data_IF_302613253742
#
_entry.id   IF_302613253742
#
_cell.length_a   1.000
_cell.length_b   1.000
_cell.length_c   1.000
_cell.angle_alpha   90.00
_cell.angle_beta   90.00
_cell.angle_gamma   90.00
#
_symmetry.space_group_name_H-M   'P 1'
#
loop_
_entity.id
_entity.type
_entity.pdbx_description
1 polymer ?
#
# COMPACT_ATOMS: atom_id res chain seq x y z
N UNK A 1 -7.54 0.55 -0.67
CA UNK A 1 -7.72 -0.63 -2.37
C UNK A 1 -7.27 0.03 -3.44
N UNK A 2 -6.81 -0.89 -3.98
CA UNK A 2 -6.64 -0.51 -5.11
C UNK A 2 -8.04 -0.52 -5.77
N UNK A 3 -8.40 0.57 -6.60
CA UNK A 3 -9.53 0.22 -7.35
C UNK A 3 -9.82 -0.79 -7.73
N UNK A 4 -10.95 -1.48 -7.37
CA UNK A 4 -11.26 -2.60 -7.66
C UNK A 4 -11.25 -2.82 -9.12
N UNK A 5 -11.78 -2.22 -9.84
CA UNK A 5 -11.86 -2.00 -11.44
C UNK A 5 -10.66 -1.82 -12.27
N UNK A 6 -9.20 -1.25 -11.69
CA UNK A 6 -7.84 -1.08 -12.32
C UNK A 6 -7.09 -2.53 -12.14
N UNK A 7 -7.76 -3.36 -11.49
CA UNK A 7 -7.18 -4.68 -10.38
C UNK A 7 -7.80 -5.68 -11.27
N UNK A 8 -9.28 -5.23 -11.61
CA UNK A 8 -9.94 -6.46 -11.81
C UNK A 8 -9.82 -6.09 -13.79
N UNK A 9 -9.40 -5.14 -14.04
CA UNK A 9 -9.54 -5.03 -15.70
C UNK A 9 -8.37 -5.50 -16.02
N UNK A 10 -7.00 -5.41 -15.46
CA UNK A 10 -5.80 -6.06 -15.31
C UNK A 10 -5.88 -7.64 -15.62
N UNK A 11 -6.51 -7.86 -14.54
CA UNK A 11 -6.89 -9.44 -14.63
C UNK A 11 -7.44 -9.72 -15.49
N UNK A 12 -8.58 -9.50 -15.96
CA UNK A 12 -9.82 -9.90 -16.55
C UNK A 12 -9.03 -9.67 -18.24
N UNK A 13 -8.39 -8.52 -18.51
CA UNK A 13 -7.91 -8.38 -19.98
C UNK A 13 -6.71 -10.03 -20.08
N UNK A 14 -6.01 -10.33 -19.09
CA UNK A 14 -5.02 -11.09 -18.85
C UNK A 14 -5.85 -12.33 -18.87
N UNK A 15 -6.98 -12.68 -18.45
CA UNK A 15 -7.54 -13.77 -18.53
C UNK A 15 -8.11 -14.30 -20.04
N UNK A 16 -8.89 -13.08 -20.21
CA UNK A 16 -9.49 -12.88 -21.58
C UNK A 16 -8.67 -13.51 -22.79
N UNK A 17 -7.31 -13.20 -22.40
CA UNK A 17 -6.43 -13.95 -23.72
C UNK A 17 -5.50 -15.51 -23.52
N UNK A 18 -6.25 -16.02 -22.29
CA UNK A 18 -5.59 -17.05 -22.29
C UNK A 18 -6.63 -18.17 -22.10
N UNK A 19 -7.62 -18.28 -22.65
CA UNK A 19 -8.87 -19.66 -22.21
C UNK A 19 -8.86 -20.02 -20.81
N UNK A 20 -9.28 -21.00 -20.06
CA UNK A 20 -9.51 -21.57 -18.85
C UNK A 20 -8.13 -22.04 -18.54
N UNK A 21 -7.73 -21.11 -17.93
CA UNK A 21 -6.28 -21.06 -16.65
C UNK A 21 -6.43 -22.19 -16.23
N UNK A 22 -5.57 -23.12 -16.72
CA UNK A 22 -5.11 -24.37 -15.49
C UNK A 22 -3.85 -24.06 -14.35
N UNK A 23 -3.21 -22.95 -14.73
CA UNK A 23 -2.28 -22.40 -13.90
C UNK A 23 -2.93 -20.75 -13.17
N UNK A 24 -2.69 -20.75 -11.75
CA UNK A 24 -2.90 -19.34 -11.21
C UNK A 24 -1.95 -18.99 -11.87
N UNK A 25 -2.25 -17.35 -11.79
CA UNK A 25 -1.27 -16.28 -12.19
C UNK A 25 -0.07 -15.45 -11.07
N UNK A 26 1.10 -15.36 -11.66
CA UNK A 26 2.20 -15.30 -10.22
C UNK A 26 1.80 -13.91 -10.38
N UNK A 27 1.41 -13.25 -9.18
CA UNK A 27 1.71 -11.76 -8.92
C UNK A 27 2.63 -12.11 -7.66
N UNK A 28 3.00 -10.79 -7.92
CA UNK A 28 4.39 -10.39 -7.07
C UNK A 28 3.98 -9.05 -6.68
N UNK A 29 4.34 -8.66 -5.26
CA UNK A 29 4.16 -7.59 -4.03
C UNK A 29 5.43 -6.72 -4.16
N UNK A 30 5.94 -5.94 -4.93
CA UNK A 30 6.89 -5.46 -4.50
C UNK A 30 7.07 -4.35 -3.56
N UNK A 31 7.29 -4.35 -2.33
CA UNK A 31 6.97 -3.76 -1.10
C UNK A 31 9.01 -3.31 -0.29
N UNK A 32 8.67 -2.40 0.43
CA UNK A 32 10.00 -1.87 1.14
C UNK A 32 10.18 -2.05 2.34
N UNK A 33 8.83 -2.78 3.29
CA UNK A 33 9.48 -3.21 4.55
C UNK A 33 8.70 -4.55 4.37
N UNK A 34 9.49 -5.91 5.28
CA UNK A 34 8.78 -6.97 5.40
C UNK A 34 7.51 -7.41 6.05
N UNK A 35 7.59 -6.84 7.05
CA UNK A 35 6.58 -7.40 8.27
C UNK A 35 5.15 -6.78 6.88
N UNK A 36 5.14 -5.21 6.77
CA UNK A 36 4.28 -4.11 5.74
C UNK A 36 4.11 -5.52 4.30
N UNK A 37 4.87 -5.28 3.85
CA UNK A 37 5.00 -5.95 2.42
C UNK A 37 4.02 -7.60 2.72
N UNK A 38 4.69 -8.21 3.61
CA UNK A 38 3.97 -9.45 3.76
C UNK A 38 2.40 -9.03 3.92
N UNK A 39 2.15 -8.54 5.10
CA UNK A 39 0.65 -8.40 5.27
C UNK A 39 -0.65 -7.62 4.51
N UNK A 40 0.26 -6.87 3.58
CA UNK A 40 -0.48 -6.39 2.45
C UNK A 40 -0.69 -7.56 1.45
N UNK A 41 0.60 -7.96 1.39
CA UNK A 41 0.58 -9.64 0.56
C UNK A 41 -0.57 -10.44 0.67
N UNK A 42 -0.88 -11.00 1.88
CA UNK A 42 -1.87 -11.80 2.19
C UNK A 42 -2.72 -10.62 2.36
N UNK A 43 -3.32 -9.80 2.60
CA UNK A 43 -4.16 -9.18 2.22
C UNK A 43 -4.82 -8.64 0.36
N UNK A 44 -3.73 -9.12 -0.33
CA UNK A 44 -3.69 -9.10 -1.50
C UNK A 44 -4.29 -10.19 -1.72
N UNK A 45 -3.73 -11.13 -1.50
CA UNK A 45 -3.89 -12.80 -2.42
C UNK A 45 -5.53 -13.28 -1.37
N UNK A 46 -5.87 -12.57 -0.29
CA UNK A 46 -7.31 -12.50 -0.12
C UNK A 46 -8.41 -12.73 -0.97
N UNK A 47 -8.03 -11.48 -1.77
CA UNK A 47 -9.35 -11.16 -2.57
C UNK A 47 -9.23 -11.30 -3.60
N UNK A 48 -7.92 -11.74 -4.24
CA UNK A 48 -7.36 -12.73 -5.76
C UNK A 48 -7.45 -13.98 -5.79
N UNK A 49 -7.51 -14.43 -4.61
CA UNK A 49 -7.93 -16.02 -4.80
C UNK A 49 -9.62 -16.86 -5.55
N UNK A 50 -9.56 -17.96 -5.79
CA UNK A 50 -8.08 -18.95 -6.57
C UNK A 50 -7.55 -18.53 -7.59
N UNK A 51 -7.54 -17.39 -8.19
CA UNK A 51 -7.07 -17.52 -9.56
C UNK A 51 -5.14 -17.07 -9.34
N UNK A 52 -4.58 -16.47 -8.99
CA UNK A 52 -3.60 -15.87 -8.37
C UNK A 52 -3.08 -16.46 -7.45
N UNK A 53 -1.72 -16.53 -7.36
CA UNK A 53 -0.82 -16.87 -6.41
C UNK A 53 0.27 -15.39 -5.86
N UNK A 54 -0.18 -14.81 -4.89
CA UNK A 54 0.46 -13.65 -4.19
C UNK A 54 1.95 -14.40 -3.82
N UNK A 55 3.33 -13.75 -4.18
CA UNK A 55 4.83 -13.43 -3.47
C UNK A 55 4.79 -12.11 -3.47
N UNK A 56 5.76 -11.99 -2.15
CA UNK A 56 5.91 -10.40 -2.02
C UNK A 56 7.63 -10.97 -1.83
N UNK A 57 8.31 -9.67 -2.48
CA UNK A 57 9.53 -9.49 -2.37
C UNK A 57 10.14 -7.93 -2.14
N UNK A 58 11.23 -7.58 -1.46
CA UNK A 58 11.64 -6.57 -0.84
C UNK A 58 12.16 -5.62 -2.01
N UNK A 59 12.07 -4.06 -2.27
CA UNK A 59 12.74 -3.66 -2.98
C UNK A 59 14.45 -3.50 -2.98
N UNK A 60 14.65 -3.63 -2.14
CA UNK A 60 15.97 -3.65 -1.16
C UNK A 60 16.53 -5.57 -2.18
N UNK A 61 16.01 -6.34 -2.11
CA UNK A 61 16.02 -8.05 -2.73
C UNK A 61 16.28 -7.45 -4.07
N UNK A 62 15.99 -6.56 -5.05
CA UNK A 62 16.12 -6.98 -6.18
C UNK A 62 17.34 -6.50 -6.77
N UNK A 63 18.46 -6.24 -6.44
CA UNK A 63 19.57 -5.95 -6.41
C UNK A 63 20.77 -7.26 -6.52
N UNK A 64 20.12 -8.47 -5.93
CA UNK A 64 19.80 -9.79 -5.66
C UNK A 64 19.29 -10.93 -6.54
N UNK A 65 18.65 -11.81 -6.30
CA UNK A 65 17.81 -13.08 -6.62
C UNK A 65 16.92 -12.35 -7.04
N UNK A 66 16.23 -12.15 -6.46
CA UNK A 66 14.89 -10.75 -6.21
C UNK A 66 14.73 -10.41 -7.90
N UNK A 67 15.52 -10.00 -8.32
CA UNK A 67 15.01 -9.80 -9.87
C UNK A 67 14.25 -10.83 -11.18
N UNK A 68 15.08 -11.95 -10.33
CA UNK A 68 14.71 -12.77 -11.70
C UNK A 68 13.47 -13.45 -11.19
N UNK A 69 12.84 -13.40 -9.93
CA UNK A 69 11.64 -13.70 -9.46
C UNK A 69 10.23 -13.07 -9.76
N UNK A 70 10.76 -11.78 -9.98
CA UNK A 70 9.88 -10.29 -10.18
C UNK A 70 9.72 -10.05 -12.01
N UNK A 71 10.85 -10.53 -12.57
CA UNK A 71 10.41 -10.65 -13.95
C UNK A 71 10.06 -11.85 -14.66
N UNK A 72 9.88 -12.74 -14.04
CA UNK A 72 8.91 -13.98 -14.31
C UNK A 72 7.67 -14.05 -13.82
N UNK A 73 7.21 -12.73 -13.37
CA UNK A 73 6.09 -12.80 -12.56
C UNK A 73 4.82 -12.46 -13.94
N UNK A 74 3.59 -12.42 -13.79
CA UNK A 74 2.65 -12.14 -14.72
C UNK A 74 1.82 -10.77 -14.26
N UNK A 75 2.39 -10.33 -13.13
CA UNK A 75 1.44 -8.87 -12.58
C UNK A 75 2.45 -8.44 -11.30
N UNK A 76 3.17 -7.01 -11.84
CA UNK A 76 3.82 -6.55 -10.28
C UNK A 76 2.90 -5.86 -9.95
N UNK A 77 2.85 -5.61 -8.50
CA UNK A 77 2.07 -4.86 -7.39
C UNK A 77 3.35 -3.95 -6.42
N UNK A 78 2.92 -3.13 -6.55
CA UNK A 78 3.74 -1.61 -5.52
C UNK A 78 3.03 -0.14 -4.96
N UNK A 79 3.65 0.15 -4.65
CA UNK A 79 2.87 1.38 -4.02
C UNK A 79 3.25 2.80 -5.17
N UNK A 80 2.52 3.65 -4.69
CA UNK A 80 2.44 4.29 -6.26
C UNK A 80 3.88 5.40 -6.24
N UNK A 81 4.25 6.00 -4.71
CA UNK A 81 5.56 6.29 -4.87
C UNK A 81 7.12 5.54 -5.30
N UNK A 82 6.94 3.77 -5.51
CA UNK A 82 8.06 3.33 -6.23
C UNK A 82 7.57 2.84 -7.79
N UNK A 83 6.36 3.06 -7.89
CA UNK A 83 6.31 2.57 -9.71
C UNK A 83 7.39 2.76 -10.43
N UNK A 84 7.60 4.05 -10.02
CA UNK A 84 8.76 4.46 -11.14
C UNK A 84 10.03 4.22 -10.93
N UNK A 85 10.53 3.66 -9.83
CA UNK A 85 11.68 3.07 -9.42
C UNK A 85 11.44 1.68 -9.80
N UNK A 86 10.74 1.12 -9.94
CA UNK A 86 10.37 -0.38 -9.82
C UNK A 86 10.16 -0.17 -11.99
N UNK A 87 9.89 0.74 -12.52
CA UNK A 87 9.84 0.75 -13.70
C UNK A 87 11.19 0.73 -14.48
N UNK A 88 11.85 1.95 -13.63
CA UNK A 88 13.36 1.85 -14.06
C UNK A 88 14.13 0.60 -14.22
N UNK A 89 13.90 -0.24 -13.10
CA UNK A 89 14.84 -1.28 -12.86
C UNK A 89 14.21 -2.34 -13.99
N UNK A 90 13.12 -2.46 -14.29
CA UNK A 90 12.41 -3.62 -15.07
C UNK A 90 11.82 -2.35 -16.12
N UNK A 91 12.36 -2.02 -17.38
CA UNK A 91 11.91 -1.77 -18.58
C UNK A 91 11.21 -2.39 -19.21
N UNK A 92 11.62 -3.32 -19.20
CA UNK A 92 10.60 -4.49 -20.49
C UNK A 92 10.24 -5.67 -19.17
N UNK A 93 9.62 -5.40 -18.24
CA UNK A 93 9.33 -6.53 -16.83
C UNK A 93 7.47 -6.40 -17.21
N UNK A 94 6.89 -7.41 -16.28
CA UNK A 94 5.46 -7.48 -16.38
C UNK A 94 4.65 -6.50 -15.75
N UNK A 95 3.35 -5.91 -16.58
CA UNK A 95 2.76 -5.15 -15.56
C UNK A 95 2.87 -4.88 -14.29
N UNK A 96 2.92 -3.48 -14.48
CA UNK A 96 2.78 -2.43 -12.98
C UNK A 96 1.74 -2.18 -12.70
N UNK A 97 0.87 -2.60 -11.27
CA UNK A 97 -0.39 -1.95 -11.20
C UNK A 97 -0.28 -1.81 -9.42
N UNK A 98 -0.75 -0.34 -9.12
CA UNK A 98 -0.43 0.54 -7.91
C UNK A 98 -1.40 0.28 -7.03
N UNK A 99 -0.89 -0.36 -5.70
CA UNK A 99 -1.67 -0.52 -4.47
C UNK A 99 -1.34 0.91 -3.40
N UNK A 100 -2.91 1.47 -3.18
CA UNK A 100 -3.43 2.12 -2.51
C UNK A 100 -3.41 1.79 -1.10
N UNK A 101 -2.78 2.28 0.36
CA UNK A 101 -3.40 2.13 1.25
C UNK A 101 -4.36 2.90 1.20
N UNK A 102 -5.62 2.32 1.67
CA UNK A 102 -7.16 3.01 2.41
C UNK A 102 -7.08 2.40 4.17
N UNK A 103 -7.20 3.30 4.68
CA UNK A 103 -7.93 2.44 6.15
C UNK A 103 -8.96 1.70 6.01
N UNK A 104 -9.43 1.13 6.88
CA UNK A 104 -10.62 0.19 6.95
C UNK A 104 -11.62 0.93 6.91
N UNK A 105 -12.94 0.61 6.36
CA UNK A 105 -14.09 0.97 6.00
C UNK A 105 -14.55 1.67 7.92
N UNK A 106 -14.61 1.04 8.99
CA UNK A 106 -14.51 1.55 10.35
C UNK A 106 -14.18 2.66 10.64
N UNK A 107 -12.67 2.80 10.26
CA UNK A 107 -11.72 3.83 10.79
C UNK A 107 -11.98 5.02 9.56
N UNK A 108 -12.49 5.09 8.37
CA UNK A 108 -12.94 6.10 7.82
C UNK A 108 -13.97 6.37 8.30
N UNK A 109 -14.75 6.01 8.84
CA UNK A 109 -16.01 6.26 9.41
C UNK A 109 -15.91 7.29 10.61
N UNK A 110 -14.99 6.97 11.64
CA UNK A 110 -14.90 7.51 12.78
C UNK A 110 -13.81 8.60 12.54
N UNK A 111 -12.77 8.49 11.34
CA UNK A 111 -12.45 9.93 11.39
C UNK A 111 -13.00 10.89 10.06
N UNK A 112 -14.36 10.48 9.62
CA UNK A 112 -15.72 11.45 9.08
C UNK A 112 -16.14 11.97 10.34
N UNK A 113 -16.56 10.76 11.23
CA UNK A 113 -17.25 11.73 12.69
C UNK A 113 -16.55 12.41 13.71
N UNK A 114 -14.79 12.23 13.29
CA UNK A 114 -14.57 13.47 14.00
C UNK A 114 -15.02 14.96 14.34
N UNK A 115 -15.37 15.94 15.80
CA UNK A 115 -15.32 17.09 15.30
C UNK A 115 -14.42 17.89 14.79
N UNK A 116 -14.82 19.02 14.39
CA UNK A 116 -13.85 20.09 13.34
C UNK A 116 -12.68 20.55 14.28
N UNK A 117 -13.33 20.26 15.55
CA UNK A 117 -12.54 21.28 17.13
C UNK A 117 -11.44 20.11 17.29
N UNK A 118 -11.00 18.94 17.11
CA UNK A 118 -10.26 18.04 17.23
C UNK A 118 -8.70 18.41 16.80
N UNK A 119 -7.87 18.11 17.61
CA UNK A 119 -6.52 17.86 17.24
C UNK A 119 -5.99 16.68 16.73
N UNK A 120 -6.05 16.40 15.67
CA UNK A 120 -5.16 14.73 14.96
C UNK A 120 -4.31 14.65 14.91
N UNK A 121 -3.70 13.94 15.78
CA UNK A 121 -1.96 13.25 15.91
C UNK A 121 -1.93 12.04 14.82
N UNK A 122 -0.98 12.04 14.14
CA UNK A 122 -0.34 10.90 13.24
C UNK A 122 0.96 10.53 13.53
N UNK A 123 0.90 8.84 14.10
CA UNK A 123 2.29 8.39 14.40
C UNK A 123 2.52 7.73 13.25
N UNK A 124 3.76 7.88 12.52
CA UNK A 124 4.34 6.47 11.43
C UNK A 124 5.37 5.74 11.99
N UNK A 125 5.16 4.19 11.93
CA UNK A 125 6.43 3.28 12.11
C UNK A 125 7.66 3.30 11.51
N UNK A 126 6.94 4.32 10.16
CA UNK A 126 8.07 4.06 8.82
C UNK A 126 7.86 5.94 8.48
N UNK A 127 9.58 6.19 8.54
CA UNK A 127 9.57 8.07 7.99
C UNK A 127 9.07 7.84 6.51
N UNK A 128 9.30 7.30 5.97
CA UNK A 128 9.08 7.24 4.16
C UNK A 128 7.41 7.33 4.14
N UNK A 129 6.33 6.33 5.12
CA UNK A 129 5.04 6.79 4.83
C UNK A 129 4.01 7.52 5.33
N UNK A 130 5.12 8.68 6.22
CA UNK A 130 4.53 9.73 6.74
C UNK A 130 3.47 10.35 5.89
N UNK A 131 4.35 11.13 5.06
CA UNK A 131 3.85 12.10 3.57
C UNK A 131 2.79 11.39 2.90
N UNK A 132 1.98 9.90 2.60
CA UNK A 132 1.48 9.27 2.21
C UNK A 132 -0.05 8.81 3.54
N UNK A 133 0.39 8.88 4.46
CA UNK A 133 -0.45 8.44 5.69
C UNK A 133 -1.26 9.60 6.14
N UNK A 134 -0.57 10.74 6.53
CA UNK A 134 -1.14 12.23 6.45
C UNK A 134 -1.94 12.65 4.70
N UNK A 135 -1.72 12.33 3.92
CA UNK A 135 -2.41 12.54 2.57
C UNK A 135 -3.94 11.03 2.97
N UNK A 136 -3.18 10.25 2.98
CA UNK A 136 -4.64 9.34 3.12
C UNK A 136 -5.33 9.42 4.50
N UNK A 137 -4.91 10.19 5.65
CA UNK A 137 -6.16 10.97 6.54
C UNK A 137 -6.42 11.60 6.55
N UNK A 138 -5.80 12.62 5.87
CA UNK A 138 -6.64 14.23 5.48
C UNK A 138 -7.95 13.63 4.20
N UNK A 139 -7.91 13.08 3.41
CA UNK A 139 -8.84 12.62 2.45
C UNK A 139 -10.05 12.17 3.20
N UNK A 140 -10.18 11.66 4.36
CA UNK A 140 -11.17 11.40 5.52
C UNK A 140 -11.99 12.07 6.78
N UNK A 141 -10.56 13.00 6.85
CA UNK A 141 -10.84 14.16 7.71
C UNK A 141 -10.34 15.54 7.73
N UNK A 142 -10.62 15.95 6.55
CA UNK A 142 -10.76 17.59 5.47
C UNK A 142 -11.36 18.33 6.50
N UNK A 143 -12.76 18.29 6.91
CA UNK A 143 -13.33 18.91 8.15
C UNK A 143 -11.88 19.49 9.49
N UNK A 144 -11.36 18.33 9.51
CA UNK A 144 -10.67 19.14 10.66
C UNK A 144 -9.14 19.45 10.42
N UNK A 145 -8.97 20.87 10.73
CA UNK A 145 -8.04 22.11 9.95
C UNK A 145 -6.76 21.48 11.22
N UNK A 146 -6.66 21.13 12.34
CA UNK A 146 -5.16 20.93 13.17
C UNK A 146 -5.11 19.34 12.53
N UNK A 147 -4.35 18.43 11.98
CA UNK A 147 -3.70 18.02 11.66
C UNK A 147 -2.24 17.47 11.66
N UNK A 148 -1.23 16.77 12.62
CA UNK A 148 -0.03 16.71 12.91
C UNK A 148 0.39 15.47 12.59
N UNK A 149 1.57 15.62 11.90
CA UNK A 149 2.16 13.97 11.87
C UNK A 149 3.65 13.95 12.48
N UNK A 150 3.98 12.84 12.84
CA UNK A 150 5.61 12.28 13.42
C UNK A 150 5.76 10.83 13.33
N UNK A 151 6.92 10.75 13.33
CA UNK A 151 7.81 9.17 13.30
C UNK A 151 7.54 8.67 14.95
N UNK A 152 7.51 7.51 14.83
CA UNK A 152 7.79 7.00 16.18
C UNK A 152 8.83 6.58 16.57
N UNK A 153 9.63 7.42 17.36
CA UNK A 153 10.69 7.64 18.09
C UNK A 153 11.98 9.13 17.91
N UNK A 154 10.67 9.78 16.79
CA UNK A 154 11.49 11.36 16.32
C UNK A 154 11.36 12.27 17.97
N UNK A 155 12.11 13.26 17.52
CA UNK A 155 12.15 14.08 18.89
C UNK A 155 11.13 14.62 19.16
N UNK A 156 9.83 14.81 18.36
CA UNK A 156 8.94 15.71 18.14
C UNK A 156 7.59 14.65 19.17
N UNK A 157 7.62 13.47 18.95
CA UNK A 157 6.94 12.63 19.22
C UNK A 157 5.87 12.74 20.51
N UNK A 158 6.61 13.08 21.91
CA UNK A 158 5.86 13.54 22.78
C UNK A 158 5.27 14.63 23.00
N UNK A 159 5.52 15.70 21.91
CA UNK A 159 4.58 17.16 21.43
C UNK A 159 3.64 16.76 20.57
N UNK A 160 3.81 15.84 19.68
CA UNK A 160 2.57 15.50 19.05
C UNK A 160 1.48 14.92 19.99
N UNK A 161 2.45 13.66 20.59
CA UNK A 161 0.69 12.87 21.38
C UNK A 161 0.01 13.77 22.96
N UNK A 162 1.09 14.93 23.22
CA UNK A 162 0.80 15.50 23.99
C UNK A 162 -0.39 16.46 23.87
N UNK A 163 -0.44 17.00 22.39
CA UNK A 163 -1.40 18.43 21.89
C UNK A 163 -1.99 17.29 21.15
N UNK A 164 -2.56 16.25 20.73
CA UNK A 164 -3.53 15.80 20.28
C UNK A 164 -4.54 14.87 20.95
N UNK A 165 -5.96 15.15 20.78
CA UNK A 165 -6.83 14.94 21.14
C UNK A 165 -7.58 13.74 20.65
N UNK A 166 -7.21 13.29 19.73
CA UNK A 166 -6.94 11.69 18.99
C UNK A 166 -5.44 11.62 18.29
N UNK A 167 -5.08 10.32 17.87
CA UNK A 167 -4.19 9.34 17.64
C UNK A 167 -4.14 8.70 16.74
N UNK A 168 -4.06 8.56 15.50
CA UNK A 168 -3.83 7.64 14.56
C UNK A 168 -2.69 6.87 14.16
N UNK A 169 -2.50 6.15 14.16
CA UNK A 169 -0.99 5.28 13.95
C UNK A 169 -1.14 4.17 13.18
N UNK A 170 -0.19 4.02 12.30
CA UNK A 170 0.45 2.86 11.37
C UNK A 170 2.00 2.59 11.60
#
# INVERSE_FOLDING_TARGET
GVPRDELSGLLTARLAQEGPIAVPLDVRFVGIFDDATRDYGRSVARQLTPRCTVGCTLFSDLDRDGLAEVRGADLLLTFPHKRKDLERLLPDGPPIAVVRFLPSARVRGELAALSPFVRLGLVSSVPEFLPTFLEGVRGFAQHVPELRGTVLGAPDLDEVLRQSDVIVYA
#
